data_IF_147812222304
#
_entry.id   IF_147812222304
#
_cell.length_a   1.000
_cell.length_b   1.000
_cell.length_c   1.000
_cell.angle_alpha   90.00
_cell.angle_beta   90.00
_cell.angle_gamma   90.00
#
_symmetry.space_group_name_H-M   'P 1'
#
loop_
_entity.id
_entity.type
_entity.pdbx_description
1 polymer ?
#
# COMPACT_ATOMS: atom_id res chain seq x y z
N UNK A 1 35.07 -16.08 -23.48
CA UNK A 1 34.80 -15.13 -24.23
C UNK A 1 33.39 -15.06 -24.14
N UNK A 2 32.86 -15.07 -22.83
CA UNK A 2 31.14 -15.35 -22.97
C UNK A 2 31.10 -14.02 -21.38
N UNK A 3 31.73 -14.07 -20.75
CA UNK A 3 32.04 -13.04 -19.32
C UNK A 3 31.47 -11.70 -19.57
N UNK A 4 31.69 -10.99 -20.92
CA UNK A 4 32.12 -9.23 -20.65
C UNK A 4 30.55 -9.30 -21.63
N UNK A 5 29.89 -10.00 -22.45
CA UNK A 5 28.69 -9.88 -22.49
C UNK A 5 27.38 -9.75 -21.39
N UNK A 6 27.91 -10.54 -20.32
CA UNK A 6 26.91 -11.10 -19.36
C UNK A 6 26.77 -10.06 -18.55
N UNK A 7 28.43 -9.28 -18.40
CA UNK A 7 28.32 -7.92 -17.31
C UNK A 7 27.76 -6.70 -17.86
N UNK A 8 27.79 -6.80 -19.20
CA UNK A 8 27.45 -5.62 -20.03
C UNK A 8 25.93 -5.66 -19.68
N UNK A 9 24.80 -6.85 -20.21
CA UNK A 9 23.18 -7.18 -20.25
C UNK A 9 22.89 -6.92 -18.60
N UNK A 10 23.82 -7.26 -17.68
CA UNK A 10 23.70 -6.77 -16.39
C UNK A 10 23.72 -5.09 -15.92
N UNK A 11 24.52 -4.55 -16.61
CA UNK A 11 24.30 -3.20 -16.52
C UNK A 11 24.02 -2.27 -17.12
N UNK A 12 22.80 -2.61 -18.20
CA UNK A 12 22.17 -1.82 -19.66
C UNK A 12 21.14 -1.11 -18.17
N UNK A 13 21.39 -0.10 -18.84
CA UNK A 13 19.60 1.02 -18.38
C UNK A 13 18.27 0.34 -18.31
N UNK A 14 17.40 0.33 -17.28
CA UNK A 14 16.38 0.01 -17.93
C UNK A 14 15.01 1.11 -17.59
N UNK A 15 15.95 2.11 -18.23
CA UNK A 15 15.27 3.65 -18.76
C UNK A 15 14.21 3.40 -19.76
N UNK A 16 12.99 3.26 -19.53
CA UNK A 16 12.02 3.01 -20.36
C UNK A 16 11.58 4.64 -20.46
N UNK A 17 11.57 4.94 -22.16
CA UNK A 17 11.06 6.22 -22.63
C UNK A 17 9.95 6.99 -22.40
N UNK A 18 10.12 7.97 -21.48
CA UNK A 18 8.96 8.82 -21.05
C UNK A 18 8.95 10.37 -21.56
N UNK A 19 7.60 11.21 -21.36
CA UNK A 19 8.22 12.56 -21.93
C UNK A 19 7.93 13.35 -20.86
N UNK A 20 7.61 13.34 -19.51
CA UNK A 20 7.88 13.78 -18.20
C UNK A 20 8.80 13.94 -17.70
N UNK A 21 9.97 13.93 -18.71
CA UNK A 21 11.39 14.26 -17.94
C UNK A 21 12.12 13.28 -17.11
N UNK A 22 12.86 14.13 -16.83
CA UNK A 22 14.38 12.83 -15.80
C UNK A 22 13.71 13.33 -14.52
N UNK A 23 13.40 14.87 -14.12
CA UNK A 23 13.27 15.24 -12.64
C UNK A 23 12.24 14.64 -12.30
N UNK A 24 10.85 14.68 -13.35
CA UNK A 24 9.21 14.14 -13.02
C UNK A 24 9.20 12.85 -12.86
N UNK A 25 10.07 12.24 -13.01
CA UNK A 25 10.22 10.83 -13.19
C UNK A 25 11.07 9.91 -11.96
N UNK A 26 11.84 10.76 -11.65
CA UNK A 26 12.71 10.20 -10.40
C UNK A 26 11.69 11.09 -8.87
N UNK A 27 11.12 11.88 -9.28
CA UNK A 27 9.94 12.67 -7.70
C UNK A 27 9.15 11.30 -7.85
N UNK A 28 8.08 11.86 -8.49
CA UNK A 28 7.07 10.57 -8.57
C UNK A 28 7.19 8.99 -8.46
N UNK A 29 8.25 8.37 -8.61
CA UNK A 29 9.13 7.12 -8.77
C UNK A 29 9.55 6.80 -7.28
N UNK A 30 9.78 8.10 -6.73
CA UNK A 30 10.07 7.72 -5.04
C UNK A 30 9.00 7.65 -4.37
N UNK A 31 7.50 8.75 -4.48
CA UNK A 31 6.75 8.81 -3.91
C UNK A 31 5.82 7.57 -4.09
N UNK A 32 5.92 6.39 -5.55
CA UNK A 32 5.23 5.53 -5.49
C UNK A 32 6.26 4.63 -5.10
N UNK A 33 7.31 4.27 -4.98
CA UNK A 33 8.10 3.44 -3.99
C UNK A 33 7.97 3.34 -2.31
N UNK A 34 7.64 4.39 -2.29
CA UNK A 34 7.38 4.80 -0.43
C UNK A 34 6.22 3.85 -0.52
N UNK A 35 5.03 4.34 -1.34
CA UNK A 35 3.10 4.09 -1.24
C UNK A 35 3.45 2.53 -1.38
N UNK A 36 4.22 1.68 -2.54
CA UNK A 36 4.14 0.18 -2.71
C UNK A 36 4.62 -0.62 -1.52
N UNK A 37 6.06 0.08 -0.97
CA UNK A 37 6.17 -0.56 0.65
C UNK A 37 5.12 -0.26 1.71
N UNK A 38 4.65 0.71 1.71
CA UNK A 38 2.93 0.87 2.35
C UNK A 38 2.44 -0.10 2.61
N UNK A 39 1.90 0.00 0.77
CA UNK A 39 0.57 -1.62 0.80
C UNK A 39 1.21 -3.07 0.76
N UNK A 40 2.74 -3.28 0.77
CA UNK A 40 3.23 -4.53 1.11
C UNK A 40 3.22 -4.67 3.06
N UNK A 41 3.60 -3.46 3.31
CA UNK A 41 3.19 -3.43 4.84
C UNK A 41 2.03 -3.86 5.55
N UNK A 42 0.74 -2.95 4.58
CA UNK A 42 -0.22 -3.28 5.26
C UNK A 42 -0.92 -4.52 4.67
N UNK A 43 -0.97 -5.22 3.75
CA UNK A 43 -1.39 -6.39 2.85
C UNK A 43 -0.78 -7.61 4.15
N UNK A 44 0.28 -7.50 4.73
CA UNK A 44 1.42 -8.46 5.27
C UNK A 44 0.10 -7.68 6.56
N UNK A 45 0.64 -6.88 7.43
CA UNK A 45 -0.57 -7.07 8.96
C UNK A 45 -2.28 -7.36 8.47
N UNK A 46 -2.72 -6.96 7.59
CA UNK A 46 -3.86 -7.66 7.24
C UNK A 46 -3.98 -8.66 7.43
N UNK A 47 -3.00 -9.71 6.03
CA UNK A 47 -2.73 -10.88 6.79
C UNK A 47 -2.72 -12.02 8.01
N UNK A 48 -2.12 -10.96 8.68
CA UNK A 48 -1.39 -11.46 10.47
C UNK A 48 -2.62 -11.54 10.64
N UNK A 49 -3.42 -10.08 10.77
CA UNK A 49 -4.73 -10.17 11.68
C UNK A 49 -5.78 -10.98 10.99
N UNK A 50 -5.89 -11.01 9.64
CA UNK A 50 -7.05 -11.97 9.33
C UNK A 50 -6.60 -13.64 9.74
N UNK A 51 -5.19 -14.24 10.20
CA UNK A 51 -5.09 -15.32 10.70
C UNK A 51 -5.42 -15.64 11.81
N UNK A 52 -4.92 -14.49 12.80
CA UNK A 52 -5.02 -14.23 14.40
C UNK A 52 -5.85 -13.79 14.84
N UNK A 53 -7.32 -13.25 14.24
CA UNK A 53 -8.47 -12.64 14.72
C UNK A 53 -9.32 -14.29 15.22
N UNK A 54 -9.96 -13.59 16.11
CA UNK A 54 -10.64 -14.59 17.04
C UNK A 54 -12.00 -14.16 17.81
N UNK A 55 -12.74 -15.03 18.23
CA UNK A 55 -14.06 -14.36 19.21
C UNK A 55 -15.51 -14.21 18.45
N UNK A 56 -16.67 -13.78 18.98
CA UNK A 56 -17.67 -13.99 18.49
C UNK A 56 -18.05 -13.70 17.18
N UNK A 57 -17.77 -12.98 16.92
CA UNK A 57 -17.77 -12.16 15.46
C UNK A 57 -16.19 -12.20 14.08
N UNK A 58 -15.53 -13.54 14.58
CA UNK A 58 -14.36 -14.27 14.07
C UNK A 58 -14.99 -14.60 12.86
N UNK A 59 -16.47 -15.26 12.13
CA UNK A 59 -16.29 -15.38 10.72
C UNK A 59 -16.38 -13.73 9.78
N UNK A 60 -16.85 -13.01 10.40
CA UNK A 60 -17.07 -11.92 9.81
C UNK A 60 -16.09 -11.11 9.34
N UNK A 61 -15.16 -10.59 10.66
CA UNK A 61 -14.23 -10.13 10.86
C UNK A 61 -12.98 -10.86 9.82
N UNK A 62 -12.80 -12.44 9.89
CA UNK A 62 -11.76 -13.15 9.22
C UNK A 62 -12.41 -12.82 7.43
N UNK A 63 -12.94 -12.78 7.21
CA UNK A 63 -14.22 -12.23 5.71
C UNK A 63 -13.63 -10.88 5.01
N UNK A 64 -13.86 -9.97 5.99
CA UNK A 64 -13.54 -8.38 5.83
C UNK A 64 -12.29 -8.32 5.59
N UNK A 65 -11.72 -9.32 6.55
CA UNK A 65 -9.90 -8.46 6.42
C UNK A 65 -9.16 -9.35 5.29
N UNK A 66 -9.88 -10.42 4.78
CA UNK A 66 -9.56 -11.62 3.61
C UNK A 66 -10.06 -10.01 2.37
N UNK A 67 -11.21 -9.94 2.45
CA UNK A 67 -11.38 -8.74 1.49
C UNK A 67 -10.27 -7.94 1.28
N UNK A 68 -10.06 -7.15 2.17
CA UNK A 68 -9.18 -5.84 2.45
C UNK A 68 -7.97 -6.34 1.74
N UNK A 69 -7.36 -7.43 2.49
CA UNK A 69 -5.96 -7.59 1.87
C UNK A 69 -5.97 -8.20 0.60
N UNK A 70 -6.62 -8.75 0.13
CA UNK A 70 -6.85 -8.50 -1.77
C UNK A 70 -7.06 -7.69 -2.12
N UNK A 71 -8.24 -6.51 -2.09
CA UNK A 71 -7.78 -5.34 -2.70
C UNK A 71 -6.15 -4.56 -2.65
N UNK A 72 -5.74 -4.47 -0.76
CA UNK A 72 -4.25 -3.82 -1.02
C UNK A 72 -3.29 -4.66 -1.73
N UNK A 73 -3.59 -5.94 -2.04
CA UNK A 73 -2.30 -6.68 -2.87
C UNK A 73 -2.83 -6.29 -4.45
N UNK A 74 -4.31 -5.97 -5.03
CA UNK A 74 -3.97 -6.12 -6.40
C UNK A 74 -3.83 -4.88 -6.07
N UNK A 75 -3.46 -3.74 -5.90
CA UNK A 75 -2.68 -2.33 -6.46
C UNK A 75 -1.63 -2.76 -6.41
N UNK A 76 -0.32 -2.97 -5.92
CA UNK A 76 0.89 -3.29 -5.65
C UNK A 76 1.48 -3.67 -7.22
N UNK A 77 0.76 -4.15 -7.78
CA UNK A 77 1.83 -4.68 -9.56
C UNK A 77 0.94 -3.34 -10.27
N UNK A 78 0.28 -2.77 -10.38
CA UNK A 78 -0.13 -1.58 -11.20
C UNK A 78 0.71 0.05 -10.28
N UNK A 79 1.24 0.12 -9.45
CA UNK A 79 2.18 0.63 -8.75
C UNK A 79 3.51 0.35 -8.92
N UNK A 80 3.94 -0.52 -9.30
CA UNK A 80 5.46 -0.97 -9.86
C UNK A 80 5.23 -1.19 -11.13
N UNK A 81 4.31 -1.04 -11.77
CA UNK A 81 4.72 -1.48 -13.01
C UNK A 81 4.62 0.61 -13.81
N UNK A 82 3.74 1.16 -12.94
CA UNK A 82 3.48 2.41 -13.24
C UNK A 82 5.02 3.12 -13.27
N UNK A 83 5.49 2.72 -12.15
CA UNK A 83 6.99 3.23 -11.58
C UNK A 83 7.91 2.93 -12.85
N UNK A 84 7.89 1.52 -13.62
CA UNK A 84 8.55 1.08 -14.76
C UNK A 84 8.12 1.93 -16.14
N UNK A 85 6.25 2.14 -16.18
CA UNK A 85 6.44 2.84 -17.46
C UNK A 85 7.19 4.64 -17.09
N UNK A 86 7.15 5.10 -16.11
CA UNK A 86 7.31 6.25 -15.81
C UNK A 86 9.08 6.51 -15.94
N UNK A 87 9.83 5.10 -16.16
CA UNK A 87 11.31 5.21 -16.70
C UNK A 87 12.09 4.80 -15.35
N UNK A 88 11.73 4.03 -13.53
CA UNK A 88 12.14 4.71 -13.10
C UNK A 88 12.04 2.89 -12.35
N UNK A 89 13.27 2.77 -11.31
CA UNK A 89 13.32 1.21 -10.80
C UNK A 89 12.40 1.07 -9.96
N UNK A 90 11.95 -0.03 -9.26
CA UNK A 90 10.97 -0.23 -8.23
C UNK A 90 11.32 -1.32 -7.20
N UNK A 91 10.99 -1.53 -6.60
CA UNK A 91 10.99 -2.51 -5.28
C UNK A 91 11.58 -3.95 -5.84
N UNK A 92 12.89 -4.67 -4.65
CA UNK A 92 14.01 -5.68 -5.40
C UNK A 92 13.58 -6.99 -4.29
N UNK A 93 12.99 -6.53 -2.96
CA UNK A 93 12.94 -7.43 -2.24
C UNK A 93 12.31 -7.13 -0.99
N UNK A 94 12.04 -7.75 -0.15
CA UNK A 94 11.10 -7.81 1.03
C UNK A 94 12.51 -7.11 1.96
N UNK A 95 13.81 -6.87 2.19
CA UNK A 95 14.44 -5.97 2.74
C UNK A 95 14.16 -4.74 2.25
N UNK A 96 14.12 -4.59 1.49
CA UNK A 96 13.73 -3.08 0.27
C UNK A 96 12.24 -2.57 0.70
N UNK A 97 11.54 -3.06 0.83
CA UNK A 97 9.82 -2.44 1.60
C UNK A 97 10.25 -2.20 2.89
N UNK A 98 11.24 -3.63 3.63
CA UNK A 98 11.26 -3.14 4.70
C UNK A 98 12.15 -1.70 5.45
N UNK A 99 12.80 -1.35 4.34
CA UNK A 99 13.79 -0.01 4.67
C UNK A 99 12.47 1.38 4.15
N UNK A 100 11.46 1.11 3.49
CA UNK A 100 10.99 2.13 3.15
C UNK A 100 9.68 2.42 3.45
N UNK A 101 9.22 1.19 3.96
CA UNK A 101 7.53 1.07 4.93
C UNK A 101 7.37 2.04 5.51
N UNK A 102 6.62 3.09 5.85
CA UNK A 102 6.43 4.04 7.17
C UNK A 102 5.27 3.92 7.99
N UNK A 103 4.13 2.79 7.21
CA UNK A 103 3.12 2.03 8.53
C UNK A 103 4.00 1.33 9.23
N UNK A 104 3.86 0.96 10.63
CA UNK A 104 4.26 0.38 11.73
C UNK A 104 3.97 -1.06 11.57
N UNK A 105 5.33 -1.61 11.57
CA UNK A 105 4.57 -3.67 12.12
C UNK A 105 3.63 -3.09 13.35
N UNK A 106 3.34 -4.90 13.07
CA UNK A 106 2.56 -5.13 14.68
C UNK A 106 3.42 -6.62 14.88
N UNK A 107 4.19 -6.69 16.09
CA UNK A 107 5.12 -8.17 15.87
C UNK A 107 3.81 -8.68 17.23
N UNK A 108 2.83 -8.44 18.37
CA UNK A 108 2.25 -8.67 19.00
C UNK A 108 2.13 -10.16 19.16
N UNK A 109 2.03 -10.81 20.41
CA UNK A 109 1.78 -11.96 20.55
C UNK A 109 0.02 -12.23 20.31
N UNK A 110 -0.60 -11.03 20.94
CA UNK A 110 -1.78 -11.26 20.83
C UNK A 110 -2.07 -9.94 20.96
N UNK A 111 -3.33 -9.64 19.95
CA UNK A 111 -4.49 -8.53 20.01
C UNK A 111 -5.33 -8.32 19.84
N UNK A 112 -6.25 -7.49 20.53
CA UNK A 112 -7.68 -8.05 20.38
C UNK A 112 -8.78 -7.15 19.25
N UNK A 113 -9.53 -8.54 18.51
CA UNK A 113 -10.15 -8.15 17.52
C UNK A 113 -10.82 -6.54 16.86
N UNK A 114 -11.26 -6.07 17.83
CA UNK A 114 -11.36 -4.72 18.14
C UNK A 114 -10.11 -3.34 17.79
N UNK A 115 -9.06 -4.25 19.01
CA UNK A 115 -7.88 -3.66 18.29
C UNK A 115 -7.06 -3.83 17.01
N UNK A 116 -7.43 -4.64 16.20
CA UNK A 116 -6.60 -5.49 15.12
C UNK A 116 -7.43 -4.58 14.19
N UNK A 117 -8.74 -4.04 13.91
CA UNK A 117 -9.46 -3.07 13.58
C UNK A 117 -9.42 -1.61 13.77
N UNK A 118 -9.43 -1.47 14.79
CA UNK A 118 -9.19 0.16 14.77
C UNK A 118 -7.60 0.36 14.14
N UNK A 119 -6.50 -0.17 13.91
CA UNK A 119 -5.08 -0.58 14.08
C UNK A 119 -5.56 -0.03 12.61
N UNK A 120 -5.83 -1.19 11.81
CA UNK A 120 -5.92 -1.34 10.39
C UNK A 120 -6.63 -0.09 9.96
N UNK A 121 -7.75 0.78 10.73
CA UNK A 121 -8.43 1.62 10.38
C UNK A 121 -7.06 2.78 10.40
N UNK A 122 -6.44 2.95 11.30
CA UNK A 122 -5.59 4.25 11.44
C UNK A 122 -4.57 4.13 10.25
N UNK A 123 -3.79 2.69 9.98
CA UNK A 123 -2.92 2.75 8.69
C UNK A 123 -3.57 3.06 7.72
N UNK A 124 -4.88 2.92 7.22
CA UNK A 124 -5.55 3.18 5.68
C UNK A 124 -5.86 4.42 6.01
N UNK A 125 -6.31 5.02 6.50
CA UNK A 125 -5.93 6.67 7.22
C UNK A 125 -4.80 7.48 6.67
N UNK A 126 -3.73 6.53 7.08
CA UNK A 126 -2.12 7.17 6.87
C UNK A 126 -1.88 7.30 5.57
N UNK A 127 -2.80 5.79 4.93
CA UNK A 127 -2.09 5.27 3.95
C UNK A 127 -2.65 6.48 3.01
N UNK A 128 -4.13 7.34 3.31
CA UNK A 128 -4.52 8.09 2.38
C UNK A 128 -4.54 9.45 2.47
N UNK A 129 -3.80 9.43 3.22
CA UNK A 129 -2.99 11.08 3.67
C UNK A 129 -1.67 10.88 2.85
N UNK A 130 -0.64 9.45 3.01
CA UNK A 130 0.45 9.19 1.76
C UNK A 130 0.12 9.55 0.58
N UNK A 131 -1.16 8.98 -0.31
CA UNK A 131 -1.95 8.88 -1.62
C UNK A 131 -2.18 10.30 -1.72
N UNK A 132 -2.62 11.40 -0.84
CA UNK A 132 -2.72 12.77 -1.26
C UNK A 132 -1.62 13.43 -1.17
N UNK A 133 -0.42 13.22 -0.62
CA UNK A 133 0.27 13.47 -1.03
C UNK A 133 1.25 13.55 -1.97
N UNK A 134 1.56 12.48 -2.58
CA UNK A 134 1.93 11.49 -3.84
C UNK A 134 1.13 12.11 -4.92
N UNK A 135 -0.10 12.24 -4.93
CA UNK A 135 -1.34 12.81 -5.74
C UNK A 135 -0.58 14.25 -6.52
N UNK A 136 -0.74 15.47 -5.18
CA UNK A 136 -0.42 16.42 -5.11
C UNK A 136 0.97 16.66 -5.87
N UNK A 137 2.01 15.92 -5.62
CA UNK A 137 3.11 16.04 -6.47
C UNK A 137 3.22 15.06 -7.77
N UNK A 138 2.26 14.57 -8.47
CA UNK A 138 1.68 14.18 -9.76
C UNK A 138 1.54 15.24 -10.42
N UNK A 139 0.26 16.14 -9.85
CA UNK A 139 -0.25 17.07 -10.31
C UNK A 139 0.74 18.24 -10.76
N UNK A 140 1.65 18.74 -9.57
CA UNK A 140 2.73 19.25 -10.19
C UNK A 140 3.57 19.25 -11.30
N UNK A 141 4.01 17.40 -10.90
CA UNK A 141 4.86 17.42 -12.86
C UNK A 141 3.84 17.27 -13.58
N UNK A 142 2.90 16.98 -13.67
CA UNK A 142 1.49 17.13 -14.64
C UNK A 142 1.79 15.43 -15.23
N UNK A 143 2.10 14.91 -14.25
CA UNK A 143 1.56 13.46 -14.43
C UNK A 143 -0.18 13.27 -14.27
N UNK A 144 -0.50 13.17 -14.95
CA UNK A 144 -2.13 12.80 -15.32
C UNK A 144 -2.79 11.14 -14.71
N UNK A 145 -1.82 10.59 -15.15
CA UNK A 145 -1.67 8.76 -14.95
C UNK A 145 -1.59 8.69 -14.07
N UNK A 146 -0.43 8.57 -13.03
CA UNK A 146 -0.88 8.71 -11.57
C UNK A 146 -1.40 9.20 -10.56
N UNK A 147 -1.74 10.24 -11.41
CA UNK A 147 -3.09 11.24 -10.18
C UNK A 147 -4.12 10.38 -10.37
N UNK A 148 -4.49 9.91 -11.59
CA UNK A 148 -5.85 9.36 -11.27
C UNK A 148 -5.85 8.25 -10.96
N UNK A 149 -5.11 7.22 -10.94
CA UNK A 149 -4.55 6.17 -10.33
C UNK A 149 -4.93 6.08 -8.69
N UNK A 150 -4.05 7.30 -8.40
CA UNK A 150 -3.92 7.65 -6.46
C UNK A 150 -5.32 7.78 -6.43
N UNK A 151 -6.19 8.49 -7.56
CA UNK A 151 -7.47 8.73 -6.74
C UNK A 151 -8.67 7.70 -6.43
N UNK A 152 -8.47 7.46 -7.67
CA UNK A 152 -8.90 5.35 -6.95
C UNK A 152 -8.67 4.67 -5.85
N UNK A 153 -7.48 4.67 -5.58
CA UNK A 153 -6.91 3.92 -4.62
C UNK A 153 -7.24 4.67 -2.71
N UNK A 154 -6.99 6.14 -2.95
CA UNK A 154 -7.61 7.12 -1.98
C UNK A 154 -9.14 6.55 -1.59
N UNK A 155 -9.95 6.67 -2.62
CA UNK A 155 -11.22 5.70 -2.07
C UNK A 155 -11.48 4.77 -2.06
N UNK A 156 -10.34 3.96 -2.34
CA UNK A 156 -10.48 2.43 -1.68
C UNK A 156 -10.04 2.13 -0.71
N UNK A 157 -8.85 2.99 0.05
CA UNK A 157 -8.71 3.07 1.05
C UNK A 157 -9.40 3.53 2.26
N UNK A 158 -10.45 4.65 1.68
CA UNK A 158 -11.19 5.72 2.36
C UNK A 158 -12.89 4.40 2.88
N UNK A 159 -12.87 3.83 1.71
CA UNK A 159 -13.82 2.53 1.99
C UNK A 159 -13.59 1.35 2.95
N UNK A 160 -12.44 1.50 2.59
CA UNK A 160 -11.83 0.05 4.07
C UNK A 160 -11.75 1.19 5.35
N UNK A 161 -11.25 2.31 5.62
CA UNK A 161 -11.30 3.52 6.58
C UNK A 161 -12.96 2.94 7.49
N UNK A 162 -14.24 3.23 6.79
CA UNK A 162 -15.35 3.17 6.63
C UNK A 162 -16.11 1.91 7.14
N UNK A 163 -15.66 0.89 6.55
CA UNK A 163 -15.92 -0.62 7.38
C UNK A 163 -15.22 -1.01 8.15
N UNK A 164 -14.19 -0.79 8.56
CA UNK A 164 -13.48 -0.65 9.81
C UNK A 164 -13.92 -0.31 11.35
N UNK A 165 -14.37 1.06 10.85
CA UNK A 165 -14.93 2.11 11.63
C UNK A 165 -16.51 1.63 12.10
N UNK A 166 -16.86 0.74 11.23
CA UNK A 166 -18.51 0.73 11.38
C UNK A 166 -18.48 -0.80 11.94
N UNK A 167 -17.89 -1.15 12.05
CA UNK A 167 -17.17 -2.56 12.37
C UNK A 167 -16.50 -2.68 14.04
N UNK A 168 -16.17 -1.37 14.33
CA UNK A 168 -15.38 -1.45 15.55
C UNK A 168 -16.82 -0.20 16.64
N UNK A 169 -18.03 0.22 15.75
CA UNK A 169 -18.79 0.72 16.73
C UNK A 169 -19.26 -0.27 17.77
N UNK A 170 -19.80 0.13 19.28
CA UNK A 170 -20.31 -0.35 20.32
C UNK A 170 -21.64 -0.64 19.45
N UNK A 171 -22.45 -2.22 19.78
CA UNK A 171 -23.61 -2.55 19.45
C UNK A 171 -24.60 -2.03 20.14
N UNK A 172 -25.97 -1.71 19.93
CA UNK A 172 -26.87 -0.75 20.87
C UNK A 172 -27.42 -1.28 21.97
N UNK A 173 -26.55 -2.55 22.48
CA UNK A 173 -26.87 -2.83 23.95
C UNK A 173 -25.79 -1.90 24.88
N UNK A 174 -24.44 -1.84 24.65
CA UNK A 174 -23.66 -0.87 24.87
C UNK A 174 -23.99 0.77 25.32
N UNK A 175 -25.14 0.75 24.70
CA UNK A 175 -25.60 2.56 24.41
C UNK A 175 -26.80 2.86 25.49
N UNK A 176 -26.79 1.79 26.47
CA UNK A 176 -28.29 2.14 27.14
C UNK A 176 -28.02 1.67 28.53
N UNK A 177 -26.80 1.57 28.64
CA UNK A 177 -26.40 1.87 30.21
C UNK A 177 -25.89 3.50 31.30
#
# INVERSE_FOLDING_TARGET
MNGSAGKQRRTAPLNTPSDLGAEAAKDISAALNLLLADMFALYMKTKSFHWHISGPHFRDYHLLLDAHAAQVHATTDAIAERVRKIGARTLHSIGHISRLQRLSDNDEEYVAPLDMLAELRDDNLLLATHMREAHGLCEEHGDVTSASFLENWIDEAENRVWYLFEATRPGEASLRR
#
